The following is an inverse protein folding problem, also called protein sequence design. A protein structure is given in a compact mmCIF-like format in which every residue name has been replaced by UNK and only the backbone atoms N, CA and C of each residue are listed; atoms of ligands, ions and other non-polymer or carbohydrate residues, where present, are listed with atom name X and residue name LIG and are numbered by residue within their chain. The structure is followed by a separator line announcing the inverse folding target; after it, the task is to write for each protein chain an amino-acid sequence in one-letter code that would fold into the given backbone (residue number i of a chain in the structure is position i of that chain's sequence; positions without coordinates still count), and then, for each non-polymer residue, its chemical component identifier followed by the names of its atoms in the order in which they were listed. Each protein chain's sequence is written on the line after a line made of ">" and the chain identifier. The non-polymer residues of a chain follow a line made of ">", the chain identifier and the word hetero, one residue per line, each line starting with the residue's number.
data_IF_971749645655
#
_entry.id   IF_971749645655
#
_cell.length_a   1.000
_cell.length_b   1.000
_cell.length_c   1.000
_cell.angle_alpha   90.00
_cell.angle_beta   90.00
_cell.angle_gamma   90.00
#
_symmetry.space_group_name_H-M   'P 1'
#
loop_
_entity.id
_entity.type
_entity.pdbx_description
1 polymer ?
#
# COMPACT_ATOMS: atom_id res chain seq x y z
N UNK A 1 -2.64 1.01 2.49
CA UNK A 1 -3.40 0.74 1.40
C UNK A 1 -4.96 1.56 2.11
N UNK A 2 -4.87 1.08 2.99
CA UNK A 2 -6.28 1.74 3.63
C UNK A 2 -6.92 3.49 3.76
N UNK A 3 -5.68 4.22 4.30
CA UNK A 3 -5.76 5.53 3.79
C UNK A 3 -5.93 6.06 2.58
N UNK A 4 -4.96 5.12 1.65
CA UNK A 4 -4.98 5.52 -0.10
C UNK A 4 -6.59 5.29 -0.01
N UNK A 5 -7.00 4.07 0.26
CA UNK A 5 -8.21 4.02 -0.55
C UNK A 5 -9.49 5.16 0.02
N UNK A 6 -9.33 5.64 1.52
CA UNK A 6 -10.04 6.64 1.93
C UNK A 6 -10.22 8.19 1.55
N UNK A 7 -8.54 8.03 1.01
CA UNK A 7 -8.22 9.64 0.20
C UNK A 7 -9.01 9.71 -0.80
N UNK A 8 -9.23 8.43 -1.66
CA UNK A 8 -9.95 8.24 -2.84
C UNK A 8 -11.64 8.12 -2.65
N UNK A 9 -12.13 8.52 -1.47
CA UNK A 9 -13.44 8.24 -0.92
C UNK A 9 -14.00 6.97 -0.90
N UNK A 10 -13.20 5.73 -1.14
CA UNK A 10 -14.04 4.60 -0.92
C UNK A 10 -13.44 4.14 0.52
N UNK A 11 -14.31 2.56 0.44
CA UNK A 11 -14.45 2.11 1.79
C UNK A 11 -13.07 0.66 1.14
N UNK A 12 -12.45 0.36 2.46
CA UNK A 12 -11.49 -0.97 2.37
C UNK A 12 -11.94 -2.08 3.71
N UNK A 13 -11.14 -3.11 3.02
CA UNK A 13 -11.28 -3.71 3.73
C UNK A 13 -10.03 -4.62 3.83
N UNK A 14 -9.02 -4.46 4.57
CA UNK A 14 -7.67 -5.03 4.86
C UNK A 14 -7.53 -5.59 5.69
N UNK A 15 -7.07 -7.29 4.93
CA UNK A 15 -6.99 -8.19 6.03
C UNK A 15 -5.44 -8.46 6.38
N UNK A 16 -5.12 -8.50 7.77
CA UNK A 16 -3.83 -8.83 8.47
C UNK A 16 -3.98 -9.85 9.44
N UNK A 17 -3.21 -10.56 9.22
CA UNK A 17 -3.27 -12.01 10.31
C UNK A 17 -2.28 -11.54 11.90
N UNK A 18 -1.70 -10.63 11.89
CA UNK A 18 -0.85 -10.21 13.32
C UNK A 18 -1.63 -8.50 13.52
N UNK A 19 -2.14 -8.97 14.49
CA UNK A 19 -3.08 -8.05 15.50
C UNK A 19 -2.16 -6.35 15.89
N UNK A 20 -0.84 -6.80 16.23
CA UNK A 20 0.22 -5.67 16.22
C UNK A 20 0.29 -4.77 15.24
N UNK A 21 0.16 -5.30 14.30
CA UNK A 21 -0.15 -4.41 12.60
C UNK A 21 -0.88 -3.33 12.61
N UNK A 22 -2.42 -4.71 12.87
CA UNK A 22 -3.60 -3.45 12.93
C UNK A 22 -3.45 -2.63 13.70
N UNK A 23 -3.16 -2.61 15.10
CA UNK A 23 -3.03 -1.82 16.05
C UNK A 23 -2.37 -0.20 15.68
N UNK A 24 -0.89 -0.55 15.43
CA UNK A 24 -0.15 -0.04 14.77
C UNK A 24 -0.61 1.08 13.61
N UNK A 25 -1.34 0.68 13.16
CA UNK A 25 -2.09 1.54 11.86
C UNK A 25 -3.51 2.35 12.07
N UNK A 26 -3.97 1.68 13.00
CA UNK A 26 -5.07 2.83 13.85
C UNK A 26 -4.12 3.91 14.94
N UNK A 27 -3.32 3.41 15.83
CA UNK A 27 -2.39 4.17 16.42
C UNK A 27 -1.55 5.64 15.20
N UNK A 28 -1.10 5.18 14.20
CA UNK A 28 -1.09 5.82 13.54
C UNK A 28 -1.78 6.60 12.15
N UNK A 29 -3.07 6.57 12.55
CA UNK A 29 -3.90 7.38 11.72
C UNK A 29 -4.15 6.46 9.90
N UNK A 30 -3.49 5.34 9.81
CA UNK A 30 -3.58 4.58 8.76
C UNK A 30 -4.89 3.89 8.38
N UNK A 31 -5.41 3.57 9.51
CA UNK A 31 -6.40 2.81 9.42
C UNK A 31 -7.69 3.65 10.61
N UNK A 32 -8.75 3.44 10.01
CA UNK A 32 -10.06 3.63 10.74
C UNK A 32 -10.38 2.88 11.96
N UNK A 33 -10.58 1.79 11.66
CA UNK A 33 -11.20 0.63 12.75
C UNK A 33 -10.60 -0.76 12.69
N UNK A 34 -10.97 -1.62 13.59
CA UNK A 34 -10.64 -3.07 13.30
C UNK A 34 -11.88 -3.97 13.24
N UNK A 35 -12.02 -4.91 12.95
CA UNK A 35 -12.66 -6.23 13.20
C UNK A 35 -12.41 -7.67 13.65
N UNK A 36 -12.67 -8.39 14.08
CA UNK A 36 -12.48 -9.89 14.00
C UNK A 36 -13.23 -10.80 13.35
N UNK A 37 -14.07 -10.62 12.79
CA UNK A 37 -15.24 -11.52 12.05
C UNK A 37 -15.23 -10.96 10.78
N UNK A 38 -15.39 -11.46 9.74
CA UNK A 38 -15.93 -11.37 8.42
C UNK A 38 -17.11 -10.37 8.41
N UNK A 39 -18.22 -11.09 8.79
CA UNK A 39 -19.99 -10.90 8.20
C UNK A 39 -20.00 -9.36 9.20
N UNK A 40 -19.06 -9.01 10.46
CA UNK A 40 -19.37 -7.91 11.21
C UNK A 40 -19.08 -6.47 10.47
N UNK A 41 -17.49 -7.35 9.34
CA UNK A 41 -16.58 -6.41 8.84
C UNK A 41 -17.32 -5.48 7.43
N UNK A 42 -17.85 -6.57 6.64
CA UNK A 42 -19.23 -6.41 5.47
C UNK A 42 -20.81 -6.07 5.93
N UNK A 43 -20.91 -5.60 7.18
CA UNK A 43 -21.99 -4.88 7.57
C UNK A 43 -21.69 -3.67 8.07
N UNK A 44 -20.52 -3.56 8.43
CA UNK A 44 -20.08 -2.15 8.83
C UNK A 44 -19.67 -1.22 7.21
N UNK A 45 -19.24 -1.93 6.59
CA UNK A 45 -18.61 -1.48 5.23
C UNK A 45 -20.19 -1.22 4.01
N UNK A 46 -21.13 -2.35 4.22
CA UNK A 46 -22.16 -1.35 3.45
C UNK A 46 -23.13 -0.89 4.26
N UNK A 47 -22.81 -0.33 5.41
CA UNK A 47 -23.40 0.43 6.24
C UNK A 47 -22.77 2.21 5.58
N UNK A 48 -21.42 1.85 5.69
CA UNK A 48 -20.68 3.20 5.19
C UNK A 48 -20.82 3.12 3.64
N UNK A 49 -21.32 2.61 2.79
CA UNK A 49 -21.35 2.69 1.14
C UNK A 49 -22.90 3.46 1.07
N UNK A 50 -23.77 3.12 2.01
CA UNK A 50 -24.78 3.36 2.11
C UNK A 50 -25.15 4.97 2.40
N UNK A 51 -23.99 5.25 3.63
CA UNK A 51 -24.51 6.56 4.13
C UNK A 51 -23.17 7.48 3.49
N UNK A 52 -22.92 7.06 2.17
CA UNK A 52 -21.55 7.43 1.24
C UNK A 52 -20.40 8.09 1.92
N UNK A 53 -19.83 7.31 3.35
CA UNK A 53 -18.58 7.64 4.13
C UNK A 53 -17.77 7.38 3.69
N UNK A 54 -16.56 7.05 3.63
CA UNK A 54 -15.05 6.72 3.31
C UNK A 54 -14.89 5.81 4.51
N UNK A 55 -14.33 5.06 4.55
CA UNK A 55 -14.17 4.17 5.68
C UNK A 55 -12.98 3.15 5.43
N UNK A 56 -12.06 2.56 6.54
CA UNK A 56 -11.05 1.61 6.22
C UNK A 56 -11.18 0.63 7.96
N UNK A 57 -11.27 -0.42 7.36
CA UNK A 57 -11.25 -1.76 8.38
C UNK A 57 -10.51 -2.20 8.01
N UNK A 58 -9.64 -2.71 9.11
CA UNK A 58 -8.93 -3.86 9.74
C UNK A 58 -9.21 -4.94 9.94
N UNK A 59 -9.19 -6.19 9.25
CA UNK A 59 -10.35 -7.37 9.62
C UNK A 59 -8.56 -8.23 10.00
N UNK A 60 -8.54 -8.78 11.18
CA UNK A 60 -8.55 -10.28 12.00
C UNK A 60 -8.43 -11.06 11.29
N UNK A 61 -7.34 -11.45 10.67
CA UNK A 61 -7.66 -13.43 9.88
C UNK A 61 -6.41 -13.23 9.06
N UNK A 62 -6.53 -14.84 8.30
CA UNK A 62 -5.56 -14.88 7.04
C UNK A 62 -5.97 -14.65 6.15
N UNK A 63 -5.43 -13.87 4.67
CA UNK A 63 -6.00 -13.54 3.52
C UNK A 63 -6.57 -15.20 2.58
N UNK A 64 -5.72 -15.62 2.67
CA UNK A 64 -5.81 -16.99 2.01
C UNK A 64 -7.13 -18.11 2.94
N UNK A 65 -7.40 -17.34 4.08
CA UNK A 65 -9.16 -17.96 4.52
C UNK A 65 -9.78 -17.03 4.56
N UNK A 66 -9.49 -15.48 4.19
CA UNK A 66 -10.70 -15.07 4.16
C UNK A 66 -11.01 -14.25 2.58
N UNK A 67 -10.01 -14.05 1.50
CA UNK A 67 -10.82 -14.31 0.36
C UNK A 67 -11.48 -15.42 -0.49
N UNK A 68 -11.03 -16.55 0.29
CA UNK A 68 -12.14 -17.51 -0.64
C UNK A 68 -13.37 -17.40 -0.10
N UNK A 69 -13.87 -16.63 1.29
CA UNK A 69 -15.37 -16.32 1.89
C UNK A 69 -15.59 -15.91 1.11
N UNK A 70 -15.56 -14.83 -0.06
CA UNK A 70 -15.44 -13.84 -0.46
C UNK A 70 -16.49 -14.31 -1.41
N UNK A 71 -15.69 -15.29 -2.03
CA UNK A 71 -16.29 -16.40 -3.31
C UNK A 71 -17.46 -17.00 -2.13
N UNK A 72 -17.51 -17.70 -1.65
CA UNK A 72 -18.74 -18.51 -1.00
C UNK A 72 -19.66 -17.71 -0.75
N UNK A 73 -19.78 -16.86 0.22
CA UNK A 73 -20.70 -15.62 0.24
C UNK A 73 -21.18 -15.12 -0.78
N UNK A 74 -20.82 -15.37 -2.34
CA UNK A 74 -20.94 -14.20 -3.01
C UNK A 74 -20.48 -12.66 -3.20
N UNK A 75 -20.06 -12.25 -2.30
CA UNK A 75 -19.61 -10.90 -1.90
C UNK A 75 -18.81 -10.44 -2.44
N UNK A 76 -19.22 -9.53 -4.16
CA UNK A 76 -17.75 -9.60 -4.60
C UNK A 76 -17.38 -7.86 -4.53
N UNK A 77 -16.32 -7.37 -3.97
CA UNK A 77 -15.39 -6.16 -4.01
C UNK A 77 -15.44 -5.82 -5.61
N UNK A 78 -15.15 -4.40 -5.29
CA UNK A 78 -15.51 -3.69 -6.77
C UNK A 78 -13.56 -3.89 -6.94
N UNK A 79 -12.77 -3.44 -6.23
CA UNK A 79 -11.50 -3.97 -5.91
C UNK A 79 -10.74 -4.69 -5.32
N UNK A 80 -9.86 -5.65 -5.97
CA UNK A 80 -9.28 -6.56 -5.59
C UNK A 80 -7.44 -6.54 -5.62
N UNK A 81 -6.67 -6.60 -4.28
CA UNK A 81 -5.42 -6.51 -4.55
C UNK A 81 -4.67 -7.10 -3.48
N UNK A 82 -3.48 -7.26 -3.37
CA UNK A 82 -3.03 -7.83 -2.45
C UNK A 82 -1.45 -7.12 -2.16
N UNK A 83 -1.04 -6.85 -1.03
CA UNK A 83 0.05 -6.54 -0.36
C UNK A 83 1.09 -7.44 1.07
N UNK A 84 0.34 -8.50 1.04
CA UNK A 84 1.44 -9.43 2.12
C UNK A 84 2.56 -9.27 1.78
N UNK A 85 3.63 -9.76 2.70
CA UNK A 85 4.90 -9.74 2.15
C UNK A 85 5.27 -11.53 1.59
N UNK A 86 4.59 -11.75 0.17
CA UNK A 86 4.55 -12.69 -0.60
C UNK A 86 6.05 -12.87 -1.16
N UNK A 87 6.79 -12.39 -1.36
CA UNK A 87 8.30 -12.28 -1.62
C UNK A 87 9.43 -12.74 -0.94
N UNK A 88 8.56 -12.81 -0.02
CA UNK A 88 9.64 -13.93 1.60
C UNK A 88 8.71 -14.70 1.99
N UNK A 89 8.89 -16.29 1.16
CA UNK A 89 7.90 -17.28 1.30
C UNK A 89 8.09 -17.31 3.11
N UNK A 90 9.03 -17.58 3.69
CA UNK A 90 9.39 -17.92 5.03
C UNK A 90 9.18 -17.02 6.23
N UNK A 91 9.15 -15.73 6.05
CA UNK A 91 9.21 -14.42 7.09
C UNK A 91 7.84 -14.14 6.94
N UNK A 92 7.57 -13.44 5.51
CA UNK A 92 6.65 -12.59 4.81
C UNK A 92 5.07 -13.43 4.60
N UNK A 93 5.18 -14.51 4.48
CA UNK A 93 3.81 -14.72 4.49
C UNK A 93 3.24 -16.05 5.49
N UNK A 94 2.18 -16.19 6.09
CA UNK A 94 2.01 -16.61 7.03
C UNK A 94 1.05 -18.13 6.66
N UNK A 95 1.27 -19.54 6.52
CA UNK A 95 0.20 -20.62 6.20
C UNK A 95 -1.00 -20.10 7.17
N UNK A 96 -2.08 -20.78 6.52
CA UNK A 96 -3.59 -20.36 6.70
C UNK A 96 -4.29 -21.88 7.50
N UNK A 97 -3.13 -22.66 7.52
CA UNK A 97 -4.11 -23.90 8.39
C UNK A 97 -3.22 -24.01 9.15
N UNK A 98 -2.68 -23.39 10.20
CA UNK A 98 -2.01 -22.99 11.15
C UNK A 98 -2.38 -21.85 12.10
N UNK A 99 -2.84 -22.24 13.42
CA UNK A 99 -2.41 -20.89 14.22
C UNK A 99 -1.51 -20.02 13.98
N UNK A 100 -1.76 -18.69 14.46
CA UNK A 100 -0.68 -17.64 14.10
C UNK A 100 1.23 -18.30 14.68
N UNK A 101 0.36 -18.12 16.21
CA UNK A 101 1.54 -19.47 17.11
C UNK A 101 2.71 -20.07 17.04
N UNK A 102 1.70 -21.02 16.28
CA UNK A 102 2.26 -22.32 16.14
C UNK A 102 3.01 -22.16 14.42
N UNK A 103 2.35 -21.42 13.57
CA UNK A 103 3.18 -21.19 12.50
C UNK A 103 4.54 -20.26 12.64
N UNK A 104 4.67 -19.66 13.96
CA UNK A 104 5.83 -18.66 13.91
C UNK A 104 6.70 -19.92 15.10
N UNK A 105 6.02 -20.65 15.09
CA UNK A 105 7.31 -21.94 16.39
C UNK A 105 7.44 -22.98 14.92
N UNK A 106 6.34 -22.92 13.74
CA UNK A 106 7.06 -24.01 12.69
C UNK A 106 8.07 -23.23 11.51
N UNK A 107 8.17 -22.14 11.97
CA UNK A 107 9.00 -21.18 10.90
C UNK A 107 10.38 -21.53 11.50
N UNK A 108 10.77 -21.73 12.60
CA UNK A 108 11.78 -22.00 13.78
C UNK A 108 12.46 -23.25 13.54
N UNK A 109 11.63 -24.24 13.79
CA UNK A 109 11.63 -25.83 14.02
C UNK A 109 11.55 -26.12 12.73
N UNK A 110 11.07 -26.15 11.54
CA UNK A 110 10.85 -26.84 10.47
C UNK A 110 10.62 -25.83 8.95
N UNK A 111 11.83 -24.80 8.90
CA UNK A 111 11.64 -24.06 8.06
C UNK A 111 11.31 -24.10 6.53
N UNK A 112 11.25 -25.58 6.32
CA UNK A 112 10.98 -26.11 4.98
C UNK A 112 9.27 -26.42 4.92
N UNK A 113 9.05 -26.72 5.96
CA UNK A 113 7.75 -27.21 5.62
C UNK A 113 6.85 -25.81 6.03
N UNK A 114 7.54 -25.36 6.66
CA UNK A 114 6.47 -23.80 6.46
C UNK A 114 6.90 -22.62 5.18
N UNK A 115 7.97 -23.25 4.85
CA UNK A 115 7.66 -22.74 3.16
C UNK A 115 6.81 -23.45 2.47
N UNK A 116 6.55 -24.70 2.53
CA UNK A 116 6.01 -25.19 1.30
C UNK A 116 4.27 -24.94 2.24
N UNK A 117 4.06 -24.90 3.05
CA UNK A 117 2.60 -24.10 3.57
C UNK A 117 2.43 -22.52 2.77
N UNK A 118 3.40 -21.91 3.11
CA UNK A 118 3.53 -20.53 2.59
C UNK A 118 2.77 -20.60 0.99
N UNK A 119 3.86 -21.53 0.05
CA UNK A 119 2.83 -21.81 -0.94
C UNK A 119 1.91 -21.99 -1.44
N UNK A 120 1.54 -23.11 -0.55
CA UNK A 120 0.19 -23.65 -0.65
C UNK A 120 -0.95 -22.28 -0.37
N UNK A 121 -0.86 -21.66 0.64
CA UNK A 121 -1.82 -20.66 0.85
C UNK A 121 -1.32 -19.60 0.28
N UNK A 122 -0.37 -18.87 -0.24
CA UNK A 122 -0.05 -18.05 -1.46
C UNK A 122 -1.25 -18.84 -3.00
N UNK A 123 -1.32 -19.86 -2.76
CA UNK A 123 -1.97 -20.66 -4.02
C UNK A 123 -3.30 -20.12 -3.74
N UNK A 124 -4.08 -20.90 -2.89
CA UNK A 124 -5.61 -20.33 -2.80
C UNK A 124 -5.76 -18.95 -2.64
N UNK A 125 -4.91 -17.87 -2.16
CA UNK A 125 -4.96 -16.56 -2.20
C UNK A 125 -4.93 -16.18 -3.48
N UNK A 126 -4.06 -16.74 -4.58
CA UNK A 126 -4.21 -16.51 -6.09
C UNK A 126 -5.34 -16.29 -6.67
N UNK A 127 -5.70 -18.35 -6.70
CA UNK A 127 -6.56 -18.75 -6.88
C UNK A 127 -7.99 -18.10 -6.73
N UNK A 128 -8.70 -17.34 -5.20
CA UNK A 128 -9.54 -16.76 -4.72
C UNK A 128 -9.44 -15.23 -5.57
N UNK A 129 -8.28 -14.25 -5.64
CA UNK A 129 -8.31 -13.45 -6.61
C UNK A 129 -9.00 -13.44 -7.78
N UNK A 130 -8.32 -14.58 -8.91
CA UNK A 130 -8.64 -15.07 -10.40
C UNK A 130 -9.99 -15.31 -9.98
N UNK A 131 -10.84 -16.00 -9.09
CA UNK A 131 -12.00 -15.98 -8.70
C UNK A 131 -13.17 -14.72 -8.76
N UNK A 132 -12.60 -13.62 -8.22
CA UNK A 132 -13.53 -12.40 -7.99
C UNK A 132 -13.33 -12.10 -9.61
N UNK A 133 -11.79 -11.84 -9.81
CA UNK A 133 -11.83 -11.16 -11.30
C UNK A 133 -12.80 -11.76 -12.37
N UNK A 134 -13.14 -13.10 -12.28
CA UNK A 134 -13.94 -13.56 -13.28
C UNK A 134 -15.60 -13.48 -12.67
N UNK A 135 -15.56 -13.03 -11.26
CA UNK A 135 -16.99 -12.41 -10.80
C UNK A 135 -17.70 -10.96 -10.76
N UNK A 136 -16.30 -10.10 -11.52
CA UNK A 136 -16.54 -8.75 -11.88
C UNK A 136 -15.38 -7.88 -11.20
N UNK A 137 -14.28 -8.03 -10.14
CA UNK A 137 -13.70 -7.39 -9.16
C UNK A 137 -12.89 -7.19 -10.47
N UNK A 138 -12.28 -5.74 -10.65
CA UNK A 138 -10.89 -4.80 -10.93
C UNK A 138 -9.97 -5.23 -10.11
N UNK A 139 -9.22 -6.48 -10.68
CA UNK A 139 -7.71 -7.74 -9.98
C UNK A 139 -6.46 -7.05 -10.28
N UNK A 140 -5.80 -6.96 -9.42
CA UNK A 140 -4.25 -6.31 -9.69
C UNK A 140 -3.38 -6.69 -8.71
N UNK A 141 -2.29 -7.29 -9.23
CA UNK A 141 -0.93 -7.37 -8.53
C UNK A 141 0.00 -6.36 -7.99
N UNK A 142 -0.19 -5.87 -6.61
CA UNK A 142 0.82 -4.74 -6.06
C UNK A 142 1.87 -4.66 -5.76
N UNK A 143 2.85 -5.80 -6.66
CA UNK A 143 4.59 -5.82 -7.01
C UNK A 143 4.96 -6.16 -5.45
N UNK A 144 4.49 -7.57 -4.70
CA UNK A 144 4.88 -8.43 -3.60
C UNK A 144 5.24 -9.71 -4.71
N UNK A 145 4.93 -10.10 -5.42
CA UNK A 145 5.34 -11.35 -6.36
C UNK A 145 4.73 -12.53 -5.83
N UNK A 146 2.66 -12.72 -5.47
CA UNK A 146 2.06 -13.26 -5.15
C UNK A 146 1.95 -13.68 -6.43
N UNK A 147 2.13 -13.88 -7.10
CA UNK A 147 1.33 -14.59 -8.51
C UNK A 147 3.30 -15.45 -9.11
N UNK A 148 3.66 -14.54 -9.13
CA UNK A 148 5.11 -15.37 -9.24
C UNK A 148 5.16 -16.95 -8.35
N UNK A 149 4.87 -16.51 -7.28
CA UNK A 149 4.78 -17.76 -5.89
C UNK A 149 3.85 -18.60 -6.76
N UNK A 150 2.85 -18.20 -6.73
CA UNK A 150 1.75 -19.16 -6.79
C UNK A 150 2.05 -19.60 -8.29
N UNK A 151 2.34 -19.14 -9.18
CA UNK A 151 2.31 -20.17 -10.52
C UNK A 151 4.01 -21.17 -10.51
N UNK A 152 4.84 -20.80 -9.66
CA UNK A 152 6.25 -21.65 -9.60
C UNK A 152 6.09 -22.44 -8.78
N UNK A 153 5.58 -22.33 -7.55
CA UNK A 153 5.79 -22.88 -6.70
C UNK A 153 4.16 -23.58 -5.98
N UNK A 154 3.23 -22.80 -6.75
CA UNK A 154 1.41 -23.15 -6.59
C UNK A 154 1.16 -24.01 -7.29
N UNK A 155 1.58 -24.02 -8.73
CA UNK A 155 0.69 -24.82 -9.89
C UNK A 155 -0.77 -23.85 -10.33
N UNK A 156 -0.61 -22.63 -9.58
CA UNK A 156 -1.50 -21.63 -10.50
C UNK A 156 -0.87 -21.35 -11.84
N UNK A 157 -1.54 -22.32 -12.48
CA UNK A 157 -0.89 -21.87 -14.19
C UNK A 157 -1.43 -20.52 -14.65
N UNK A 158 -2.32 -19.95 -14.26
CA UNK A 158 -2.92 -18.34 -14.81
C UNK A 158 -3.26 -17.27 -13.87
N UNK A 159 -1.80 -17.66 -12.94
CA UNK A 159 -1.56 -16.64 -11.83
C UNK A 159 -1.37 -15.30 -12.58
N UNK A 160 -0.73 -15.20 -13.48
CA UNK A 160 -0.93 -13.78 -13.87
C UNK A 160 -2.03 -13.27 -15.29
N UNK A 161 -3.17 -13.91 -15.09
CA UNK A 161 -4.63 -13.49 -15.91
C UNK A 161 -4.70 -11.91 -15.14
N UNK A 162 -4.54 -11.30 -13.96
CA UNK A 162 -4.73 -10.25 -13.55
C UNK A 162 -2.66 -9.27 -13.43
N UNK A 163 -3.03 -8.29 -13.86
CA UNK A 163 -1.56 -7.71 -14.21
C UNK A 163 -1.49 -7.18 -12.97
N UNK A 164 0.00 -6.53 -13.37
CA UNK A 164 0.58 -6.17 -12.17
C UNK A 164 0.17 -4.56 -11.80
N UNK A 165 0.24 -3.31 -11.08
CA UNK A 165 -0.20 -2.26 -10.92
C UNK A 165 0.28 -1.17 -11.88
N UNK A 166 1.87 -1.45 -12.45
CA UNK A 166 2.71 -0.77 -13.34
C UNK A 166 1.73 -0.68 -14.74
N UNK A 167 2.27 -1.58 -15.53
CA UNK A 167 1.39 -1.66 -16.77
C UNK A 167 0.16 -1.54 -16.64
N UNK A 168 -0.60 -1.88 -15.65
CA UNK A 168 -1.89 -1.14 -15.88
C UNK A 168 -2.50 -0.10 -15.49
N UNK A 169 -1.89 0.80 -14.72
CA UNK A 169 -1.56 2.22 -14.10
C UNK A 169 -1.16 3.08 -13.78
N UNK A 170 0.34 2.91 -13.68
CA UNK A 170 1.29 3.59 -12.84
C UNK A 170 2.33 3.46 -14.14
N UNK A 171 2.65 3.49 -15.45
CA UNK A 171 3.68 3.20 -15.94
C UNK A 171 3.09 4.44 -17.18
N UNK A 172 2.58 4.96 -17.70
CA UNK A 172 1.84 6.71 -17.86
C UNK A 172 2.91 7.30 -17.24
N UNK A 173 2.88 7.38 -15.60
CA UNK A 173 3.18 8.64 -14.86
C UNK A 173 5.00 8.30 -14.94
N UNK A 174 5.62 7.01 -14.94
CA UNK A 174 6.92 7.24 -15.43
C UNK A 174 7.71 7.34 -17.05
N UNK A 175 6.56 7.20 -17.73
CA UNK A 175 7.15 7.68 -19.32
C UNK A 175 7.18 9.34 -18.82
N UNK A 176 6.62 10.05 -17.84
CA UNK A 176 6.50 11.68 -17.76
C UNK A 176 8.26 11.93 -16.54
N UNK A 177 8.78 10.76 -15.95
CA UNK A 177 9.80 10.72 -15.49
C UNK A 177 8.95 10.89 -13.76
N UNK A 178 7.91 10.84 -13.79
CA UNK A 178 7.42 11.18 -12.29
C UNK A 178 7.40 9.49 -11.59
N UNK A 179 7.64 9.74 -10.06
CA UNK A 179 7.89 8.78 -9.58
C UNK A 179 8.22 9.06 -7.52
N UNK A 180 8.00 8.25 -6.45
CA UNK A 180 8.11 8.21 -5.52
C UNK A 180 9.34 9.20 -4.80
N UNK A 181 9.21 10.58 -5.75
CA UNK A 181 10.01 11.24 -5.22
C UNK A 181 9.99 12.08 -3.77
N UNK A 182 10.47 12.10 -2.52
CA UNK A 182 10.40 12.62 -1.26
C UNK A 182 11.64 13.58 -0.48
N UNK A 183 11.44 14.14 0.07
CA UNK A 183 11.97 14.81 1.12
C UNK A 183 12.10 14.74 2.65
N UNK A 184 13.23 14.68 3.34
CA UNK A 184 12.87 15.10 4.69
C UNK A 184 13.85 15.91 5.35
N UNK A 185 13.46 16.91 6.39
CA UNK A 185 13.38 18.03 7.34
C UNK A 185 14.45 17.21 8.14
N UNK A 186 16.30 17.45 8.22
CA UNK A 186 16.73 17.31 9.11
C UNK A 186 16.95 17.67 10.11
N UNK A 187 15.91 19.44 10.30
CA UNK A 187 15.81 19.81 11.71
C UNK A 187 15.37 19.16 12.79
N UNK A 188 13.99 18.09 12.27
CA UNK A 188 12.88 17.65 13.17
C UNK A 188 11.49 18.18 13.03
N UNK A 189 11.65 19.50 12.65
CA UNK A 189 10.43 20.69 12.57
C UNK A 189 9.73 20.18 11.61
N UNK A 190 8.40 19.87 11.88
CA UNK A 190 7.46 20.14 11.07
C UNK A 190 7.15 21.33 9.95
N UNK A 191 7.14 22.57 10.62
CA UNK A 191 7.36 23.82 9.66
C UNK A 191 7.95 23.87 8.67
N UNK A 192 9.53 23.36 8.20
CA UNK A 192 10.50 23.03 7.33
C UNK A 192 9.40 22.53 6.07
N UNK A 193 8.40 21.40 6.61
CA UNK A 193 7.75 20.76 5.23
C UNK A 193 6.64 20.89 5.34
N UNK A 194 5.76 22.33 6.09
CA UNK A 194 4.89 22.69 5.52
C UNK A 194 5.20 23.89 4.60
N UNK A 195 6.85 24.84 4.83
CA UNK A 195 6.86 25.74 4.04
C UNK A 195 7.61 25.19 2.77
N UNK A 196 7.89 23.88 2.45
CA UNK A 196 8.26 23.13 1.41
C UNK A 196 7.00 22.74 0.89
N UNK A 197 5.83 22.20 1.49
CA UNK A 197 4.45 22.17 0.81
C UNK A 197 3.69 23.90 0.28
N UNK A 198 3.93 24.69 0.84
CA UNK A 198 3.59 25.97 0.37
C UNK A 198 4.36 26.03 -1.18
N UNK A 199 6.01 26.04 -1.07
CA UNK A 199 6.65 26.40 -2.54
C UNK A 199 6.31 25.15 -3.57
N UNK A 200 5.75 23.81 -3.24
CA UNK A 200 5.85 22.85 -4.42
C UNK A 200 4.50 23.68 -5.34
N UNK A 201 3.56 23.82 -4.22
CA UNK A 201 2.09 24.46 -4.67
C UNK A 201 2.24 26.26 -5.56
N UNK A 202 3.08 26.61 -5.20
CA UNK A 202 3.59 27.65 -5.84
C UNK A 202 4.56 27.47 -7.12
N UNK A 203 4.98 26.91 -7.21
CA UNK A 203 5.34 26.69 -8.26
C UNK A 203 5.16 25.78 -9.27
N UNK A 204 4.04 24.89 -8.81
CA UNK A 204 3.44 24.22 -10.01
C UNK A 204 1.76 24.60 -9.83
N UNK A 205 1.59 25.83 -9.70
CA UNK A 205 -0.06 25.94 -9.35
C UNK A 205 -0.83 25.51 -10.49
N UNK A 206 -0.78 24.71 -11.49
CA UNK A 206 -1.31 24.79 -12.50
C UNK A 206 -1.87 22.77 -12.47
N UNK A 207 -0.81 21.92 -11.36
CA UNK A 207 -1.42 20.74 -11.11
C UNK A 207 -2.14 20.26 -9.68
N UNK A 208 -3.87 20.48 -10.54
CA UNK A 208 -5.13 20.83 -9.48
C UNK A 208 -4.46 18.73 -8.53
N UNK A 209 -4.00 17.91 -9.30
CA UNK A 209 -3.54 16.18 -8.28
C UNK A 209 -2.57 16.83 -7.27
N UNK A 210 -1.63 17.27 -7.78
CA UNK A 210 -0.40 17.87 -7.19
C UNK A 210 -0.94 18.71 -5.82
N UNK A 211 -2.17 19.83 -5.89
CA UNK A 211 -2.59 20.25 -4.61
C UNK A 211 -3.44 19.92 -4.10
N UNK A 212 -4.13 19.22 -4.83
CA UNK A 212 -5.00 18.11 -4.10
C UNK A 212 -3.92 17.16 -2.98
N UNK A 213 -3.15 16.32 -3.73
CA UNK A 213 -2.47 15.49 -2.66
C UNK A 213 -1.79 16.18 -1.38
N UNK A 214 -0.96 17.58 -2.15
CA UNK A 214 -0.38 17.73 -0.26
C UNK A 214 -1.58 18.54 0.65
N UNK A 215 -2.80 19.02 -0.07
CA UNK A 215 -3.50 19.20 1.16
C UNK A 215 -4.11 18.27 2.06
N UNK A 216 -4.26 17.11 1.22
CA UNK A 216 -4.86 15.85 1.90
C UNK A 216 -3.56 15.12 2.92
N UNK A 217 -2.27 15.14 2.18
CA UNK A 217 -0.75 14.79 2.72
C UNK A 217 -0.83 16.15 4.02
N UNK A 218 -1.42 16.85 3.99
CA UNK A 218 -1.11 17.73 5.40
C UNK A 218 -2.06 17.77 6.06
N UNK A 219 -3.54 16.98 5.78
CA UNK A 219 -4.58 17.02 6.81
C UNK A 219 -4.57 15.24 7.25
N UNK A 220 -4.01 14.32 6.67
CA UNK A 220 -4.88 13.07 6.78
C UNK A 220 -2.90 12.06 6.99
N UNK A 221 -1.66 12.61 6.97
CA UNK A 221 -0.71 12.10 6.95
C UNK A 221 0.20 12.38 8.84
N UNK A 222 0.48 11.63 9.87
CA UNK A 222 0.62 11.96 10.40
C UNK A 222 2.29 11.55 10.30
N UNK A 223 3.55 12.63 10.54
CA UNK A 223 4.61 12.52 10.23
C UNK A 223 5.43 11.05 11.45
N UNK A 224 6.47 10.81 10.98
CA UNK A 224 6.84 9.24 11.81
C UNK A 224 8.46 10.08 11.92
N UNK A 225 9.46 9.77 12.76
CA UNK A 225 10.59 10.43 13.01
C UNK A 225 10.57 11.75 12.25
N UNK A 226 11.45 11.75 11.97
CA UNK A 226 11.86 13.35 10.83
C UNK A 226 10.66 13.32 9.79
N UNK A 227 10.12 14.83 10.38
CA UNK A 227 9.37 15.23 9.19
C UNK A 227 9.71 15.08 7.90
N UNK A 228 8.84 14.52 6.96
CA UNK A 228 9.08 14.15 5.82
C UNK A 228 7.67 14.38 4.83
N UNK A 229 7.99 14.33 3.60
CA UNK A 229 6.77 13.86 2.51
C UNK A 229 7.22 13.56 1.55
N UNK A 230 6.33 12.92 0.54
CA UNK A 230 6.13 12.32 -0.52
C UNK A 230 5.24 13.34 -1.37
N UNK A 231 5.72 13.62 -2.98
CA UNK A 231 5.28 14.14 -3.62
C UNK A 231 5.37 13.59 -5.18
N UNK A 232 5.11 13.09 -5.71
CA UNK A 232 5.02 12.17 -7.36
C UNK A 232 5.24 13.63 -8.05
N UNK A 233 6.88 14.19 -8.51
CA UNK A 233 7.35 15.33 -9.25
C UNK A 233 8.07 14.14 -10.71
N UNK A 234 7.60 14.82 -11.47
CA UNK A 234 8.06 14.07 -13.31
C UNK A 234 9.88 15.03 -13.37
N UNK A 235 10.38 14.78 -14.64
CA UNK A 235 10.89 15.34 -15.25
C UNK A 235 11.03 16.62 -15.49
N UNK A 236 11.78 17.33 -14.86
CA UNK A 236 11.83 18.71 -14.62
C UNK A 236 11.62 19.38 -13.29
N UNK A 237 10.45 19.14 -13.22
CA UNK A 237 9.91 19.16 -11.86
C UNK A 237 10.62 19.17 -10.38
N UNK A 238 11.30 17.94 -10.95
CA UNK A 238 12.27 17.30 -9.07
C UNK A 238 13.53 18.26 -9.76
N UNK A 239 14.37 19.16 -10.14
CA UNK A 239 15.65 19.84 -10.18
C UNK A 239 15.11 21.16 -9.89
N UNK A 240 13.54 21.76 -10.50
CA UNK A 240 13.35 23.12 -9.81
C UNK A 240 12.90 23.25 -8.47
N UNK A 241 12.32 21.79 -8.10
CA UNK A 241 11.70 22.39 -6.58
C UNK A 241 12.92 21.49 -5.91
N UNK A 242 13.72 21.19 -6.53
CA UNK A 242 15.30 20.52 -5.35
C UNK A 242 15.95 22.09 -5.22
N UNK A 243 16.22 23.10 -6.24
CA UNK A 243 17.17 24.08 -6.42
C UNK A 243 16.04 25.38 -5.48
N UNK A 244 15.05 25.25 -5.95
CA UNK A 244 14.16 26.02 -4.57
C UNK A 244 14.45 25.51 -3.32
N UNK A 245 14.29 24.61 -2.65
CA UNK A 245 14.69 24.26 -1.49
C UNK A 245 15.57 24.56 -0.97
N UNK A 246 17.30 24.27 -1.87
CA UNK A 246 17.94 24.47 -1.33
C UNK A 246 18.66 26.11 -1.29
N UNK A 247 17.62 27.05 -1.95
CA UNK A 247 17.97 28.25 -1.60
C UNK A 247 16.54 29.31 -0.39
N UNK A 248 15.88 28.18 -0.10
CA UNK A 248 15.30 28.02 1.25
C UNK A 248 16.44 28.22 2.25
N UNK A 249 16.98 27.06 2.11
CA UNK A 249 17.68 26.56 3.34
C UNK A 249 18.99 28.05 3.33
N UNK A 250 19.20 28.03 2.25
CA UNK A 250 20.56 29.50 2.28
C UNK A 250 20.05 30.96 2.60
N UNK A 251 18.76 31.23 2.73
CA UNK A 251 18.11 32.12 3.33
C UNK A 251 17.43 32.37 4.09
N UNK A 252 18.07 31.10 5.01
CA UNK A 252 17.35 30.84 6.69
C UNK A 252 15.38 30.70 6.29
N UNK A 253 15.06 30.87 5.23
CA UNK A 253 13.47 29.85 5.81
C UNK A 253 13.50 28.92 5.85
N UNK A 254 13.94 27.99 6.01
CA UNK A 254 14.17 26.48 6.62
C UNK A 254 14.90 26.41 7.34
N UNK A 255 15.03 25.57 8.62
CA UNK A 255 15.77 25.51 9.76
C UNK A 255 16.88 24.88 9.48
N UNK A 256 17.12 23.85 8.95
CA UNK A 256 18.35 22.85 8.79
C UNK A 256 17.91 22.33 7.15
N UNK A 257 19.25 21.93 6.63
CA UNK A 257 19.47 21.06 5.32
C UNK A 257 18.22 20.33 5.54
N UNK A 258 17.62 19.95 4.00
CA UNK A 258 16.77 19.09 3.72
C UNK A 258 17.48 17.71 2.76
N UNK A 259 17.20 16.56 3.03
CA UNK A 259 17.37 15.03 2.18
C UNK A 259 16.56 15.27 1.39
N UNK A 260 16.75 15.49 0.18
CA UNK A 260 16.19 14.75 -0.82
C UNK A 260 16.17 13.47 -1.50
N UNK A 261 15.39 12.68 -1.70
CA UNK A 261 15.46 11.19 -2.82
C UNK A 261 14.45 10.56 -3.01
N UNK A 262 14.31 9.50 -3.36
CA UNK A 262 13.09 8.92 -3.63
C UNK A 262 13.16 6.97 -2.94
N UNK A 263 11.93 6.29 -3.15
CA UNK A 263 12.17 4.66 -3.25
C UNK A 263 13.04 4.39 -4.66
N UNK A 264 13.69 3.16 -4.40
CA UNK A 264 14.17 2.81 -5.93
C UNK A 264 13.31 2.20 -6.87
N UNK A 265 12.04 1.98 -6.53
CA UNK A 265 10.92 2.06 -7.63
C UNK A 265 11.03 3.63 -8.48
N UNK A 266 10.86 3.51 -8.83
CA UNK A 266 11.05 5.16 -10.21
C UNK A 266 11.42 4.55 -11.28
N UNK A 267 11.09 5.70 -12.04
CA UNK A 267 10.96 5.59 -13.29
C UNK A 267 12.33 5.09 -14.85
N UNK A 268 13.27 5.06 -13.89
CA UNK A 268 14.63 4.58 -14.70
C UNK A 268 15.53 3.97 -13.38
N UNK A 269 15.11 2.87 -12.43
CA UNK A 269 15.91 2.75 -11.51
C UNK A 269 15.65 1.06 -11.16
N UNK A 270 14.76 0.47 -11.77
CA UNK A 270 14.67 -0.84 -11.50
C UNK A 270 14.21 -1.67 -12.30
N UNK A 271 14.72 -3.17 -12.54
CA UNK A 271 14.46 -4.19 -13.46
C UNK A 271 13.30 -5.45 -12.54
N UNK A 272 12.46 -5.27 -12.67
CA UNK A 272 11.31 -5.96 -12.15
C UNK A 272 10.75 -6.90 -13.20
N UNK A 273 11.06 -7.77 -13.50
CA UNK A 273 9.91 -8.30 -14.80
C UNK A 273 8.49 -8.65 -13.73
#
# INVERSE_FOLDING_TARGET
>A
QPLAVTMNGGINITVEIDEERINRRLETGYLDMKCHNLDEAINIANKAKEDNKALSIGLLGNAADIFPKFIEKNIIPEIVTDQTSAHDELYGYIPHQINYKDALSMREKNPKKYIKYSYESMSIHCRAMLSLQKKGSIVFDYGNNLRGQAKDNGNVKNAFDYPGFVPAYIRPLFCEGKGPFRWVALSGDPEDIYKTDAKVLELFPHDKLLARWIKMAQKKVQFQGLPARICWLGYRERNIFGEAINDMVKNEELKAPIVIGRDHLDCGSVASP
#
